data_IF_442117392425
#
_entry.id   IF_442117392425
#
_cell.length_a   1.000
_cell.length_b   1.000
_cell.length_c   1.000
_cell.angle_alpha   90.00
_cell.angle_beta   90.00
_cell.angle_gamma   90.00
#
_symmetry.space_group_name_H-M   'P 1'
#
loop_
_entity.id
_entity.type
_entity.pdbx_description
1 polymer ?
#
# COMPACT_ATOMS: atom_id res chain seq x y z
N UNK A 1 12.52 32.97 -12.56
CA UNK A 1 12.25 32.05 -13.71
C UNK A 1 12.30 30.73 -12.98
N UNK A 2 13.55 30.70 -12.17
CA UNK A 2 13.31 29.65 -11.00
C UNK A 2 11.85 29.43 -10.22
N UNK A 3 11.44 30.05 -9.64
CA UNK A 3 10.31 30.26 -9.52
C UNK A 3 8.87 29.22 -10.10
N UNK A 4 9.41 30.18 -10.98
CA UNK A 4 8.35 29.19 -12.12
C UNK A 4 8.54 27.56 -12.55
N UNK A 5 9.98 27.05 -12.73
CA UNK A 5 10.40 25.88 -12.56
C UNK A 5 9.72 25.28 -11.28
N UNK A 6 10.37 25.85 -10.25
CA UNK A 6 10.13 24.92 -8.86
C UNK A 6 8.18 24.78 -9.04
N UNK A 7 7.62 26.00 -9.31
CA UNK A 7 6.11 25.52 -8.91
C UNK A 7 5.91 24.32 -10.42
N UNK A 8 5.82 24.67 -11.27
CA UNK A 8 5.75 23.54 -12.71
C UNK A 8 6.37 22.25 -12.19
N UNK A 9 7.50 21.96 -11.70
CA UNK A 9 8.04 20.89 -10.52
C UNK A 9 7.37 20.13 -9.64
N UNK A 10 6.46 21.20 -8.74
CA UNK A 10 5.74 20.76 -7.70
C UNK A 10 4.37 20.38 -8.48
N UNK A 11 3.75 21.09 -9.22
CA UNK A 11 2.94 21.15 -9.97
C UNK A 11 2.81 19.35 -10.95
N UNK A 12 3.99 19.22 -11.25
CA UNK A 12 3.71 17.92 -12.04
C UNK A 12 3.95 16.39 -10.62
N UNK A 13 4.86 16.78 -9.70
CA UNK A 13 4.61 16.02 -9.00
C UNK A 13 3.59 15.60 -8.53
N UNK A 14 2.97 16.69 -7.78
CA UNK A 14 1.13 16.66 -7.22
C UNK A 14 0.42 16.55 -8.28
N UNK A 15 0.28 16.25 -9.24
CA UNK A 15 -0.51 15.44 -10.64
C UNK A 15 -0.09 14.21 -10.37
N UNK A 16 1.14 13.85 -10.52
CA UNK A 16 1.55 12.77 -10.43
C UNK A 16 1.05 11.47 -9.05
N UNK A 17 1.11 12.67 -8.39
CA UNK A 17 0.99 11.72 -6.84
C UNK A 17 -0.83 11.62 -7.11
N UNK A 18 -1.49 12.40 -7.64
CA UNK A 18 -3.14 12.65 -7.79
C UNK A 18 -3.43 11.81 -8.86
N UNK A 19 -2.53 11.58 -9.65
CA UNK A 19 -3.17 10.66 -10.95
C UNK A 19 -3.10 9.19 -10.90
N UNK A 20 -2.27 8.80 -9.92
CA UNK A 20 -1.90 7.18 -9.55
C UNK A 20 -2.77 7.25 -8.47
N UNK A 21 -3.45 8.03 -7.86
CA UNK A 21 -4.25 7.73 -6.54
C UNK A 21 -5.97 8.35 -7.28
N UNK A 22 -6.28 8.42 -8.58
CA UNK A 22 -7.64 8.87 -9.05
C UNK A 22 -8.75 7.92 -8.64
N UNK A 23 -9.93 8.27 -8.70
CA UNK A 23 -10.83 7.46 -8.02
C UNK A 23 -11.18 7.04 -9.26
N UNK A 24 -11.26 6.90 -10.54
CA UNK A 24 -11.57 6.53 -11.13
C UNK A 24 -10.88 5.36 -12.02
N UNK A 25 -9.79 4.88 -11.14
CA UNK A 25 -9.60 3.01 -11.25
C UNK A 25 -11.00 2.36 -11.32
N UNK A 26 -10.92 1.81 -12.28
CA UNK A 26 -11.40 0.84 -12.68
C UNK A 26 -12.05 0.45 -11.35
N UNK A 27 -13.49 0.06 -10.92
CA UNK A 27 -13.47 -0.48 -9.28
C UNK A 27 -12.83 -1.99 -9.68
N UNK A 28 -12.41 -2.46 -8.49
CA UNK A 28 -11.60 -3.74 -8.70
C UNK A 28 -12.41 -4.92 -9.26
N UNK A 29 -12.06 -5.21 -10.81
CA UNK A 29 -12.54 -6.90 -11.19
C UNK A 29 -11.85 -7.75 -10.41
N UNK A 30 -12.17 -8.78 -11.02
CA UNK A 30 -11.43 -9.77 -10.40
C UNK A 30 -10.43 -10.08 -10.49
N UNK A 31 -9.56 -9.94 -11.52
CA UNK A 31 -8.41 -9.52 -12.08
C UNK A 31 -7.41 -7.96 -11.22
N UNK A 32 -8.30 -6.97 -11.37
CA UNK A 32 -7.35 -6.10 -10.40
C UNK A 32 -7.50 -6.66 -9.06
N UNK A 33 -8.35 -7.38 -8.24
CA UNK A 33 -8.50 -7.76 -7.56
C UNK A 33 -7.32 -8.62 -6.90
N UNK A 34 -6.95 -9.76 -7.58
CA UNK A 34 -6.20 -10.63 -7.27
C UNK A 34 -4.51 -9.90 -8.05
N UNK A 35 -4.78 -9.10 -8.65
CA UNK A 35 -3.12 -7.63 -8.62
C UNK A 35 -3.26 -7.54 -7.28
N UNK A 36 -3.89 -6.87 -6.67
CA UNK A 36 -3.95 -6.38 -5.23
C UNK A 36 -3.70 -7.09 -4.07
N UNK A 37 -4.06 -7.84 -4.31
CA UNK A 37 -4.17 -9.07 -3.04
C UNK A 37 -2.65 -10.09 -3.11
N UNK A 38 -1.95 -9.84 -4.67
CA UNK A 38 -0.57 -10.29 -5.10
C UNK A 38 0.31 -9.13 -3.94
N UNK A 39 0.47 -7.82 -5.02
CA UNK A 39 0.79 -6.76 -4.03
C UNK A 39 0.46 -6.69 -2.67
N UNK A 40 -0.37 -7.06 -1.82
CA UNK A 40 -0.28 -6.89 -0.17
C UNK A 40 0.59 -8.29 0.56
N UNK A 41 0.57 -9.41 -0.17
CA UNK A 41 1.40 -10.58 0.34
C UNK A 41 2.32 -10.27 -0.21
N UNK A 42 3.03 -9.45 -1.38
CA UNK A 42 4.49 -9.61 -1.40
C UNK A 42 4.84 -8.53 -0.48
N UNK A 43 4.24 -7.35 -0.37
CA UNK A 43 4.65 -6.05 0.70
C UNK A 43 4.77 -6.58 2.20
N UNK A 44 3.83 -7.43 2.44
CA UNK A 44 4.09 -7.91 4.02
C UNK A 44 5.07 -9.54 4.14
N UNK A 45 5.46 -9.40 2.90
CA UNK A 45 6.23 -10.74 2.95
C UNK A 45 5.35 -12.86 3.39
N UNK A 46 4.05 -12.35 2.97
CA UNK A 46 3.24 -13.55 3.30
C UNK A 46 3.09 -14.31 1.70
N UNK A 47 3.09 -15.60 2.22
CA UNK A 47 2.47 -16.25 0.93
C UNK A 47 1.42 -16.76 0.79
N UNK A 48 0.44 -17.27 -0.51
CA UNK A 48 -0.87 -17.19 -0.96
C UNK A 48 -1.91 -18.01 0.18
N UNK A 49 -1.28 -19.22 0.79
CA UNK A 49 -2.30 -19.89 1.93
C UNK A 49 -1.97 -19.10 3.43
N UNK A 50 -1.53 -17.94 3.41
CA UNK A 50 -1.43 -17.10 5.03
C UNK A 50 -2.33 -16.89 6.00
N UNK A 51 -2.03 -17.71 6.93
CA UNK A 51 -3.37 -17.48 8.02
C UNK A 51 -3.28 -16.38 8.75
N UNK A 52 -4.13 -15.74 9.41
CA UNK A 52 -4.56 -14.92 10.21
C UNK A 52 -3.69 -14.18 11.09
N UNK A 53 -2.69 -14.90 11.81
CA UNK A 53 -1.79 -14.72 13.05
C UNK A 53 -0.49 -15.12 11.79
N UNK A 54 -0.30 -15.17 10.40
CA UNK A 54 0.85 -15.22 9.60
C UNK A 54 0.54 -13.92 9.33
N UNK A 55 -0.28 -13.09 8.60
CA UNK A 55 -0.54 -11.84 8.45
C UNK A 55 -0.37 -10.83 9.34
N UNK A 56 -1.21 -10.92 10.57
CA UNK A 56 -1.00 -10.31 12.06
C UNK A 56 0.84 -9.96 11.94
N UNK A 57 1.34 -10.81 12.22
CA UNK A 57 2.78 -11.01 12.43
C UNK A 57 3.88 -9.94 11.51
N UNK A 58 3.61 -11.05 10.11
CA UNK A 58 4.02 -9.92 8.80
C UNK A 58 4.02 -8.53 9.02
N UNK A 59 2.97 -7.90 9.37
CA UNK A 59 2.27 -6.65 9.39
C UNK A 59 3.08 -5.99 10.85
N UNK A 60 3.24 -6.76 11.92
CA UNK A 60 3.99 -6.07 13.12
C UNK A 60 5.36 -5.71 12.81
N UNK A 61 5.85 -6.75 11.74
CA UNK A 61 7.32 -7.27 11.08
C UNK A 61 7.45 -5.80 10.62
N UNK A 62 6.56 -5.52 9.63
CA UNK A 62 6.89 -4.58 8.36
C UNK A 62 6.29 -3.08 9.58
N UNK A 63 5.64 -3.07 10.10
CA UNK A 63 5.50 -2.14 10.58
C UNK A 63 6.94 -1.42 11.69
N UNK A 64 7.26 -2.46 12.24
CA UNK A 64 8.68 -2.27 12.97
C UNK A 64 9.50 -1.58 12.22
N UNK A 65 9.62 -2.08 10.80
CA UNK A 65 11.08 -1.68 10.24
C UNK A 65 10.39 -0.41 9.60
N UNK A 66 9.26 -0.14 8.96
CA UNK A 66 8.53 1.15 8.01
C UNK A 66 8.38 2.09 9.23
N UNK A 67 8.81 1.66 10.42
CA UNK A 67 8.54 3.43 11.65
C UNK A 67 8.85 4.37 11.69
N UNK A 68 8.36 5.59 11.19
CA UNK A 68 8.96 7.09 11.08
C UNK A 68 10.57 7.19 12.17
N UNK A 69 10.34 6.19 13.60
CA UNK A 69 11.03 7.00 14.16
C UNK A 69 12.46 5.90 13.47
N UNK A 70 11.99 4.74 13.07
CA UNK A 70 13.64 4.42 12.02
C UNK A 70 13.64 4.44 10.84
N UNK A 71 13.31 5.74 10.08
CA UNK A 71 13.38 6.01 9.01
C UNK A 71 12.70 5.92 7.51
N UNK A 72 11.23 5.03 8.44
CA UNK A 72 10.52 4.97 6.97
C UNK A 72 9.03 6.45 7.51
N UNK A 73 8.52 5.80 6.35
CA UNK A 73 7.35 7.11 6.26
C UNK A 73 6.07 6.52 6.52
N UNK A 74 5.27 7.85 6.88
CA UNK A 74 3.58 7.95 7.33
C UNK A 74 2.83 6.65 5.84
N UNK A 75 3.49 6.99 4.46
CA UNK A 75 2.52 6.62 3.34
C UNK A 75 2.86 5.67 3.55
N UNK A 76 4.49 4.66 4.01
CA UNK A 76 4.56 3.14 4.07
C UNK A 76 4.21 2.08 5.02
N UNK A 77 3.68 3.03 6.20
CA UNK A 77 2.65 2.41 7.10
C UNK A 77 1.42 2.65 6.91
N UNK A 78 0.66 3.02 6.02
CA UNK A 78 -1.15 3.70 5.35
C UNK A 78 -0.80 1.98 4.24
N UNK A 79 0.25 1.94 3.57
CA UNK A 79 0.36 0.99 2.85
C UNK A 79 0.25 -0.86 3.11
N UNK A 80 1.05 -0.78 4.44
CA UNK A 80 1.18 -2.06 5.05
C UNK A 80 -0.24 -1.97 5.72
N UNK A 81 -0.71 -1.01 6.29
CA UNK A 81 -2.11 -1.27 7.01
C UNK A 81 -3.11 -1.63 5.83
N UNK A 82 -3.03 -1.14 4.69
CA UNK A 82 -3.79 -1.30 3.43
C UNK A 82 -4.28 -2.82 3.19
N UNK A 83 -2.59 -3.27 3.03
CA UNK A 83 -2.64 -5.03 2.61
C UNK A 83 -2.76 -5.65 4.25
N UNK A 84 -2.33 -5.46 4.99
CA UNK A 84 -3.23 -6.19 5.92
C UNK A 84 -4.73 -6.32 5.96
N UNK A 85 -5.34 -5.20 5.80
CA UNK A 85 -6.67 -5.00 5.36
C UNK A 85 -7.73 -5.95 4.65
N UNK A 86 -6.43 -5.77 3.71
CA UNK A 86 -7.25 -6.48 2.33
C UNK A 86 -6.59 -8.12 2.49
N UNK A 87 -6.09 -8.61 3.18
CA UNK A 87 -5.68 -9.73 3.25
C UNK A 87 -6.61 -10.62 4.04
N UNK A 88 -6.92 -9.85 5.36
CA UNK A 88 -7.70 -10.30 6.69
C UNK A 88 -8.95 -10.58 6.00
N UNK A 89 -9.90 -9.47 5.06
CA UNK A 89 -10.70 -9.12 4.57
C UNK A 89 -11.18 -11.06 3.55
N UNK A 90 -9.85 -11.31 2.68
CA UNK A 90 -10.19 -12.58 2.04
C UNK A 90 -9.92 -13.91 2.65
N UNK A 91 -9.64 -13.44 4.24
CA UNK A 91 -10.31 -14.52 4.64
C UNK A 91 -11.16 -15.02 5.18
N UNK A 92 -11.77 -16.93 5.03
CA UNK A 92 -12.74 -17.12 5.83
C UNK A 92 -13.01 -16.62 7.33
N UNK A 93 -13.88 -16.26 8.13
CA UNK A 93 -14.10 -15.92 9.12
C UNK A 93 -14.36 -17.49 9.88
N UNK A 94 -13.89 -17.27 11.01
CA UNK A 94 -14.15 -18.78 11.86
C UNK A 94 -15.56 -18.33 12.21
#
# INVERSE_FOLDING_TARGET
MLRILIFVGLAVVVWRMAAGRWPWQPKLTGTTRQQALFRARTLLGVGDGASHEQIVDAHRRLIATVHPDRGGTNAQVHDANAARDLLLAELPRP
#
